data_IF_758663106350
#
_entry.id   IF_758663106350
#
_cell.length_a   1.000
_cell.length_b   1.000
_cell.length_c   1.000
_cell.angle_alpha   90.00
_cell.angle_beta   90.00
_cell.angle_gamma   90.00
#
_symmetry.space_group_name_H-M   'P 1'
#
loop_
_entity.id
_entity.type
_entity.pdbx_description
1 polymer ?
#
# COMPACT_ATOMS: atom_id res chain seq x y z
N UNK A 1 29.78 -21.55 11.71
CA UNK A 1 29.03 -20.64 11.75
C UNK A 1 28.46 -20.52 9.95
N UNK A 2 27.30 -20.71 9.87
CA UNK A 2 26.65 -20.67 8.58
C UNK A 2 26.02 -18.81 8.25
N UNK A 3 26.97 -18.66 7.54
CA UNK A 3 26.68 -17.15 7.35
C UNK A 3 25.05 -16.93 6.73
N UNK A 4 23.70 -16.87 6.72
CA UNK A 4 22.78 -16.72 6.05
C UNK A 4 22.71 -15.06 5.50
N UNK A 5 23.30 -15.23 4.20
CA UNK A 5 23.18 -14.39 3.46
C UNK A 5 21.75 -13.68 3.34
N UNK A 6 21.22 -12.73 4.02
CA UNK A 6 20.16 -12.26 3.54
C UNK A 6 20.01 -11.83 1.88
N UNK A 7 19.80 -12.25 1.22
CA UNK A 7 19.47 -11.64 -0.57
C UNK A 7 18.49 -11.10 -0.46
N UNK A 8 18.01 -9.89 -0.41
CA UNK A 8 17.16 -8.72 -0.33
C UNK A 8 17.43 -8.93 -2.31
N UNK A 9 15.44 -9.36 -2.50
CA UNK A 9 15.51 -9.58 -4.00
C UNK A 9 15.70 -8.05 -4.96
N UNK A 10 16.55 -8.16 -5.92
CA UNK A 10 16.84 -6.77 -6.71
C UNK A 10 15.56 -6.41 -7.16
N UNK A 11 14.51 -5.09 -7.56
CA UNK A 11 14.05 -4.71 -7.96
C UNK A 11 13.45 -5.77 -9.08
N UNK A 12 13.91 -5.76 -10.24
CA UNK A 12 13.52 -6.79 -11.05
C UNK A 12 12.72 -7.90 -10.74
N UNK A 13 13.59 -8.88 -9.50
CA UNK A 13 13.17 -9.71 -9.24
C UNK A 13 11.84 -10.04 -8.21
N UNK A 14 11.56 -8.81 -8.09
CA UNK A 14 10.17 -8.40 -7.11
C UNK A 14 8.91 -8.01 -8.01
N UNK A 15 9.22 -7.44 -9.19
CA UNK A 15 8.48 -7.07 -10.25
C UNK A 15 8.28 -8.36 -10.81
N UNK A 16 9.25 -9.67 -11.08
CA UNK A 16 8.78 -11.03 -11.14
C UNK A 16 8.02 -11.66 -10.88
N UNK A 17 8.41 -11.65 -9.10
CA UNK A 17 7.52 -12.13 -8.28
C UNK A 17 5.76 -11.74 -7.89
N UNK A 18 5.76 -10.36 -8.37
CA UNK A 18 4.49 -9.69 -7.89
C UNK A 18 3.83 -9.93 -9.15
N UNK A 19 3.98 -9.78 -10.30
CA UNK A 19 3.31 -9.75 -11.57
C UNK A 19 2.78 -10.85 -12.00
N UNK A 20 0.98 -10.49 -11.90
CA UNK A 20 0.27 -11.38 -12.03
C UNK A 20 0.16 -12.30 -13.53
N UNK A 21 0.16 -13.95 -12.49
CA UNK A 21 0.72 -14.93 -13.65
C UNK A 21 -0.47 -15.56 -14.35
N UNK A 22 -1.60 -14.52 -14.57
CA UNK A 22 -3.06 -14.81 -15.12
C UNK A 22 -3.88 -13.31 -15.47
N UNK A 23 -5.40 -13.43 -15.89
CA UNK A 23 -5.68 -12.65 -15.77
C UNK A 23 -6.86 -12.14 -14.82
N UNK A 24 -7.40 -13.21 -13.65
CA UNK A 24 -7.67 -13.13 -12.51
C UNK A 24 -6.80 -12.35 -11.68
N UNK A 25 -5.58 -12.98 -11.82
CA UNK A 25 -4.72 -12.34 -10.94
C UNK A 25 -3.90 -10.93 -10.88
N UNK A 26 -4.15 -10.28 -12.30
CA UNK A 26 -4.54 -8.88 -12.71
C UNK A 26 -5.80 -8.57 -12.23
N UNK A 27 -6.73 -8.31 -12.34
CA UNK A 27 -8.07 -8.30 -11.60
C UNK A 27 -7.62 -7.92 -10.28
N UNK A 28 -7.86 -8.83 -9.65
CA UNK A 28 -7.31 -8.86 -8.03
C UNK A 28 -5.80 -7.84 -7.62
N UNK A 29 -5.25 -7.84 -8.25
CA UNK A 29 -4.45 -6.97 -7.83
C UNK A 29 -4.77 -5.55 -8.62
N UNK A 30 -5.28 -5.20 -9.40
CA UNK A 30 -5.79 -4.10 -10.08
C UNK A 30 -6.56 -3.59 -8.68
N UNK A 31 -7.61 -4.38 -8.33
CA UNK A 31 -8.38 -4.04 -7.11
C UNK A 31 -8.24 -3.78 -5.70
N UNK A 32 -6.96 -4.80 -5.43
CA UNK A 32 -6.09 -4.48 -4.49
C UNK A 32 -5.80 -2.82 -4.71
N UNK A 33 -5.19 -2.37 -5.80
CA UNK A 33 -4.49 -1.37 -5.91
C UNK A 33 -4.99 -0.43 -5.66
N UNK A 34 -6.71 0.00 -6.13
CA UNK A 34 -7.35 0.71 -6.18
C UNK A 34 -8.53 1.03 -4.82
N UNK A 35 -8.15 -0.10 -3.99
CA UNK A 35 -8.17 0.02 -2.27
C UNK A 35 -7.34 0.42 -2.02
N UNK A 36 -6.52 0.17 -1.78
CA UNK A 36 -4.85 0.71 -1.04
C UNK A 36 -5.03 2.74 -1.04
N UNK A 37 -5.32 3.12 -2.92
CA UNK A 37 -5.43 4.52 -3.34
C UNK A 37 -6.43 4.89 -1.93
N UNK A 38 -7.60 4.69 -2.36
CA UNK A 38 -8.73 5.09 -1.37
C UNK A 38 -8.42 5.45 -0.09
N UNK A 39 -7.80 4.48 0.49
CA UNK A 39 -7.20 4.21 2.01
C UNK A 39 -5.83 5.70 2.08
N UNK A 40 -5.34 5.42 1.21
CA UNK A 40 -4.08 6.75 1.29
C UNK A 40 -5.03 7.74 1.19
N UNK A 41 -6.20 8.06 0.01
CA UNK A 41 -6.73 9.33 0.11
C UNK A 41 -7.56 9.69 1.37
N UNK A 42 -8.07 8.73 1.92
CA UNK A 42 -8.62 9.01 3.20
C UNK A 42 -7.76 9.35 4.81
N UNK A 43 -6.60 8.87 4.51
CA UNK A 43 -5.80 9.17 5.75
C UNK A 43 -4.55 10.18 5.14
N UNK A 44 -4.56 10.62 4.15
CA UNK A 44 -4.18 11.93 3.88
C UNK A 44 -5.17 12.87 4.32
N UNK A 45 -6.78 13.10 3.92
CA UNK A 45 -7.62 13.44 4.20
C UNK A 45 -7.77 13.53 5.65
N UNK A 46 -7.51 12.54 6.71
CA UNK A 46 -7.65 13.08 8.14
C UNK A 46 -6.32 13.35 8.77
N UNK A 47 -5.32 12.99 7.93
CA UNK A 47 -3.74 14.04 8.30
C UNK A 47 -4.08 15.47 8.15
N UNK A 48 -4.86 15.72 6.84
CA UNK A 48 -4.43 17.16 6.95
C UNK A 48 -5.92 17.95 7.86
N UNK A 49 -6.75 17.26 8.11
CA UNK A 49 -8.07 17.60 8.72
C UNK A 49 -7.66 17.90 10.58
N UNK A 50 -6.56 16.95 11.13
CA UNK A 50 -5.50 16.86 11.99
C UNK A 50 -4.48 18.33 12.56
N UNK A 51 -4.44 18.12 11.20
CA UNK A 51 -2.73 19.78 10.98
C UNK A 51 -3.78 21.06 10.91
N UNK A 52 -4.87 20.91 9.93
CA UNK A 52 -5.73 22.10 10.45
C UNK A 52 -6.22 22.56 11.13
N UNK A 53 -6.09 22.11 12.36
CA UNK A 53 -6.82 22.14 13.63
C UNK A 53 -8.39 22.08 13.35
N UNK A 54 -9.03 21.39 12.62
CA UNK A 54 -10.06 21.19 12.28
C UNK A 54 -11.10 20.14 13.15
N UNK A 55 -10.17 19.37 13.87
CA UNK A 55 -10.40 18.07 14.53
C UNK A 55 -10.75 18.53 16.56
N UNK A 56 -11.34 20.29 16.29
CA UNK A 56 -11.89 20.60 17.75
C UNK A 56 -13.30 20.68 17.13
N UNK A 57 -14.29 19.50 17.99
CA UNK A 57 -15.84 19.62 17.98
C UNK A 57 -16.55 18.96 17.05
N UNK A 58 -16.47 18.14 17.02
CA UNK A 58 -17.85 17.04 17.00
C UNK A 58 -17.94 16.23 17.64
N UNK A 59 -17.63 16.27 19.19
CA UNK A 59 -18.19 15.66 20.47
C UNK A 59 -19.81 15.12 20.03
N UNK A 60 -19.88 13.87 19.95
CA UNK A 60 -20.99 13.10 20.84
C UNK A 60 -21.76 11.56 19.36
#
# INVERSE_FOLDING_TARGET
MAHIVEVVPNDTEIEELTSPRNAQAAKALKHKREVKRRLEDYLERAELRKALGTDDEDDF
#
